data_IF_260549693725
#
_entry.id   IF_260549693725
#
_cell.length_a   1.000
_cell.length_b   1.000
_cell.length_c   1.000
_cell.angle_alpha   90.00
_cell.angle_beta   90.00
_cell.angle_gamma   90.00
#
_symmetry.space_group_name_H-M   'P 1'
#
loop_
_entity.id
_entity.type
_entity.pdbx_description
1 polymer ?
#
# COMPACT_ATOMS: atom_id res chain seq x y z
N UNK A 1 16.32 -5.57 27.74
CA UNK A 1 15.23 -5.79 27.67
C UNK A 1 15.13 -3.96 27.02
N UNK A 2 14.58 -4.21 25.23
CA UNK A 2 14.66 -2.48 25.33
C UNK A 2 12.89 -2.16 24.80
N UNK A 3 12.39 -1.12 24.27
CA UNK A 3 11.29 -0.84 23.64
C UNK A 3 11.33 0.02 22.81
N UNK A 4 10.58 -0.39 22.00
CA UNK A 4 10.57 0.00 20.44
C UNK A 4 9.11 0.50 20.26
N UNK A 5 9.11 1.71 19.26
CA UNK A 5 8.06 2.41 19.00
C UNK A 5 7.43 2.36 17.60
N UNK A 6 6.52 1.66 17.07
CA UNK A 6 6.12 1.77 15.67
C UNK A 6 5.44 2.89 15.12
N UNK A 7 5.82 4.13 14.26
CA UNK A 7 4.29 4.81 14.24
C UNK A 7 4.19 5.25 12.68
N UNK A 8 3.45 4.41 12.06
CA UNK A 8 3.47 3.58 10.94
C UNK A 8 2.03 4.49 10.16
N UNK A 9 1.81 4.96 8.91
CA UNK A 9 1.00 4.82 8.16
C UNK A 9 -0.43 3.72 7.96
N UNK A 10 -1.32 3.74 8.32
CA UNK A 10 -2.16 2.61 8.54
C UNK A 10 -2.59 1.82 8.00
N UNK A 11 -1.75 1.74 6.11
CA UNK A 11 -1.93 1.18 4.89
C UNK A 11 -1.11 -0.52 4.80
N UNK A 12 -2.04 -1.50 4.21
CA UNK A 12 -1.68 -2.64 4.53
C UNK A 12 0.18 -2.95 3.66
N UNK A 13 0.75 -1.82 3.08
CA UNK A 13 1.67 -1.79 2.42
C UNK A 13 2.61 -1.50 3.37
N UNK A 14 2.31 -0.56 4.45
CA UNK A 14 3.59 -0.40 5.60
C UNK A 14 3.36 -1.09 6.67
N UNK A 15 2.24 -1.49 6.71
CA UNK A 15 2.11 -2.21 8.08
C UNK A 15 2.06 -3.86 8.03
N UNK A 16 2.13 -4.75 6.83
CA UNK A 16 2.68 -5.79 6.31
C UNK A 16 4.07 -6.15 6.95
N UNK A 17 5.00 -5.33 6.04
CA UNK A 17 6.55 -5.16 6.30
C UNK A 17 6.81 -4.75 8.09
N UNK A 18 6.50 -3.98 8.19
CA UNK A 18 6.43 -3.38 9.85
C UNK A 18 6.36 -4.53 10.67
N UNK A 19 5.19 -4.95 11.00
CA UNK A 19 4.43 -6.09 11.92
C UNK A 19 5.46 -7.51 11.61
N UNK A 20 6.25 -7.83 10.39
CA UNK A 20 7.08 -8.90 10.40
C UNK A 20 9.05 -8.43 11.37
N UNK A 21 8.84 -6.92 11.23
CA UNK A 21 9.96 -6.69 11.54
C UNK A 21 9.53 -6.64 13.40
N UNK A 22 8.39 -6.08 13.65
CA UNK A 22 7.87 -6.16 15.00
C UNK A 22 8.13 -7.25 15.82
N UNK A 23 7.39 -8.40 14.87
CA UNK A 23 7.83 -9.65 15.52
C UNK A 23 9.20 -10.35 15.71
N UNK A 24 10.28 -10.06 15.01
CA UNK A 24 11.50 -10.55 15.18
C UNK A 24 12.40 -9.97 15.94
N UNK A 25 11.96 -8.43 16.26
CA UNK A 25 12.42 -7.84 17.39
C UNK A 25 12.11 -7.82 18.67
N UNK A 26 10.63 -8.19 18.98
CA UNK A 26 9.67 -9.00 20.02
C UNK A 26 10.35 -10.28 20.30
N UNK A 27 10.79 -11.22 19.42
CA UNK A 27 11.49 -12.74 19.44
C UNK A 27 12.42 -12.97 20.50
N UNK A 28 13.13 -11.86 20.00
CA UNK A 28 14.64 -11.17 20.93
C UNK A 28 14.54 -10.47 22.26
N UNK A 29 13.25 -10.87 22.76
CA UNK A 29 12.80 -10.62 24.14
C UNK A 29 12.84 -8.94 24.31
N UNK A 30 12.65 -8.17 23.59
CA UNK A 30 12.50 -6.80 23.38
C UNK A 30 10.70 -6.24 23.56
N UNK A 31 10.20 -5.50 23.58
CA UNK A 31 8.86 -4.99 23.44
C UNK A 31 8.67 -4.65 22.39
N UNK A 32 7.69 -4.19 22.11
CA UNK A 32 7.43 -3.49 20.82
C UNK A 32 5.84 -3.22 20.97
N UNK A 33 5.62 -2.11 20.46
CA UNK A 33 4.44 -0.81 20.40
C UNK A 33 4.11 -0.11 19.28
N UNK A 34 2.77 -0.19 19.03
CA UNK A 34 2.48 0.97 17.71
C UNK A 34 1.70 2.03 18.64
N UNK A 35 2.14 3.70 17.33
CA UNK A 35 0.84 4.58 17.69
C UNK A 35 -0.53 4.13 17.39
N UNK A 36 -1.53 4.56 18.14
CA UNK A 36 -2.97 4.19 17.12
C UNK A 36 -3.24 5.42 16.17
N UNK A 37 -2.85 5.66 15.59
CA UNK A 37 -3.68 7.05 14.24
C UNK A 37 -4.55 6.72 13.77
N UNK A 38 -5.05 5.51 13.54
CA UNK A 38 -6.43 5.02 13.27
C UNK A 38 -7.00 3.59 13.36
N UNK A 39 -8.18 3.80 13.90
CA UNK A 39 -9.05 2.49 13.77
C UNK A 39 -8.74 1.48 13.00
N UNK A 40 -7.40 1.27 12.29
CA UNK A 40 -7.60 0.16 11.07
C UNK A 40 -7.91 -1.08 11.81
N UNK A 41 -8.27 -1.59 10.76
CA UNK A 41 -8.39 -3.23 10.58
C UNK A 41 -7.23 -4.10 11.04
N UNK A 42 -6.35 -3.57 10.41
CA UNK A 42 -4.74 -4.02 10.51
C UNK A 42 -4.37 -3.73 12.07
N UNK A 43 -3.87 -2.49 12.81
CA UNK A 43 -3.78 -2.06 13.85
C UNK A 43 -4.38 -3.16 15.23
N UNK A 44 -5.75 -3.54 14.59
CA UNK A 44 -6.58 -4.42 15.66
C UNK A 44 -5.98 -6.00 15.50
N UNK A 45 -5.26 -6.71 14.02
CA UNK A 45 -5.04 -7.52 13.83
C UNK A 45 -4.03 -7.99 14.40
N UNK A 46 -2.90 -6.99 14.67
CA UNK A 46 -1.66 -7.45 15.26
C UNK A 46 -1.63 -6.93 17.10
N UNK A 47 -2.83 -6.76 17.46
CA UNK A 47 -3.12 -6.42 18.89
C UNK A 47 -3.16 -8.47 19.47
N UNK A 48 -4.40 -8.43 18.33
CA UNK A 48 -4.58 -10.37 18.24
C UNK A 48 -3.70 -11.49 18.35
N UNK A 49 -2.55 -10.52 17.82
CA UNK A 49 -1.23 -11.68 17.18
C UNK A 49 -0.32 -11.58 18.37
N UNK A 50 -1.20 -10.82 19.95
CA UNK A 50 -0.03 -10.48 20.67
C UNK A 50 1.11 -9.50 20.47
N UNK A 51 1.32 -9.07 19.35
CA UNK A 51 2.56 -8.04 18.63
C UNK A 51 2.22 -6.75 19.12
N UNK A 52 3.01 -6.42 20.44
CA UNK A 52 3.05 -4.89 20.65
C UNK A 52 1.45 -4.83 21.45
N UNK A 53 1.68 -3.16 21.94
CA UNK A 53 0.98 -2.77 22.44
C UNK A 53 0.51 -1.15 21.74
N UNK A 54 -0.98 -0.09 21.08
CA UNK A 54 -1.36 0.59 21.08
C UNK A 54 -1.05 1.33 22.09
N UNK A 55 -0.03 2.85 21.80
CA UNK A 55 0.26 4.08 22.73
C UNK A 55 -0.41 5.12 21.56
N UNK A 56 -1.06 6.11 22.43
CA UNK A 56 -1.63 7.30 22.09
C UNK A 56 -0.50 7.95 22.33
N UNK A 57 -0.06 9.02 21.04
CA UNK A 57 0.37 10.51 21.50
C UNK A 57 0.53 11.21 22.04
N UNK A 58 -0.53 11.33 23.43
CA UNK A 58 -0.61 11.35 24.43
C UNK A 58 0.25 10.71 25.84
N UNK A 59 0.51 9.60 25.62
CA UNK A 59 1.24 9.05 26.49
C UNK A 59 2.44 9.08 26.65
N UNK A 60 3.12 10.13 25.52
CA UNK A 60 4.57 10.29 25.86
C UNK A 60 5.39 11.07 26.82
N UNK A 61 4.28 11.63 27.44
CA UNK A 61 4.33 12.47 28.92
C UNK A 61 4.94 11.04 29.91
N UNK A 62 4.54 10.08 29.72
CA UNK A 62 4.52 8.95 30.53
C UNK A 62 5.43 7.75 30.02
N UNK A 63 5.85 7.46 29.10
CA UNK A 63 6.44 6.74 28.29
C UNK A 63 7.42 7.00 26.98
N UNK A 64 8.83 7.20 27.18
CA UNK A 64 9.53 6.90 26.29
C UNK A 64 10.16 5.94 26.06
N UNK A 65 10.20 5.80 24.43
CA UNK A 65 10.50 4.05 23.79
C UNK A 65 12.29 4.68 23.84
N UNK A 66 12.81 3.37 23.69
CA UNK A 66 14.43 3.71 23.44
C UNK A 66 14.69 4.02 21.78
N UNK A 67 13.36 3.35 21.09
CA UNK A 67 13.80 4.16 19.69
C UNK A 67 12.58 3.87 18.68
N UNK A 68 12.17 5.06 18.26
CA UNK A 68 10.92 5.03 17.46
C UNK A 68 11.05 4.99 16.19
N UNK A 69 10.17 3.89 15.39
CA UNK A 69 10.80 3.65 14.21
C UNK A 69 9.15 4.58 13.34
N UNK A 70 9.45 5.79 13.03
CA UNK A 70 8.47 6.36 12.11
C UNK A 70 8.85 6.80 10.70
N UNK A 71 7.13 6.14 9.93
CA UNK A 71 7.17 6.51 8.89
C UNK A 71 7.18 7.48 8.39
N UNK A 72 8.54 7.01 6.74
CA UNK A 72 8.78 8.37 6.51
C UNK A 72 7.56 9.34 5.81
N UNK A 73 6.51 8.71 5.25
CA UNK A 73 5.38 9.75 5.07
C UNK A 73 5.03 10.93 5.97
N UNK A 74 4.97 10.43 7.56
CA UNK A 74 4.77 10.90 8.38
C UNK A 74 5.85 11.69 9.00
N UNK A 75 6.53 12.57 8.11
CA UNK A 75 7.77 13.60 8.37
C UNK A 75 7.61 14.48 9.18
N UNK A 76 6.48 15.33 9.00
CA UNK A 76 5.55 16.00 9.56
C UNK A 76 4.95 15.73 11.28
N UNK A 77 5.21 14.42 12.02
CA UNK A 77 5.52 14.06 13.48
C UNK A 77 6.36 14.03 13.74
N UNK A 78 7.61 14.33 13.23
CA UNK A 78 8.65 14.59 13.50
C UNK A 78 9.17 15.67 14.64
N UNK A 79 8.36 16.82 15.03
CA UNK A 79 8.94 17.60 15.61
C UNK A 79 8.00 17.08 16.99
N UNK A 80 6.87 16.33 17.25
CA UNK A 80 6.52 15.77 18.34
C UNK A 80 7.84 14.82 19.22
N UNK A 81 8.18 14.12 18.42
CA UNK A 81 9.68 13.09 18.43
C UNK A 81 10.12 13.87 19.08
N UNK A 82 11.23 14.71 18.68
CA UNK A 82 11.83 16.59 19.26
C UNK A 82 11.53 16.97 20.42
N UNK A 83 9.96 17.06 20.56
CA UNK A 83 9.76 17.52 21.74
C UNK A 83 9.85 16.99 22.89
N UNK A 84 9.48 15.39 23.09
CA UNK A 84 9.75 14.39 23.84
C UNK A 84 11.05 14.19 23.99
N UNK A 85 12.31 14.32 23.28
CA UNK A 85 13.49 13.78 23.24
C UNK A 85 13.40 12.45 23.11
N UNK A 86 12.56 11.81 21.83
CA UNK A 86 12.67 10.62 21.61
C UNK A 86 13.14 10.19 20.83
N UNK A 87 14.29 9.51 20.41
CA UNK A 87 15.24 9.33 19.87
C UNK A 87 14.24 8.29 18.12
N UNK A 88 14.82 8.59 17.06
CA UNK A 88 13.67 7.85 16.39
C UNK A 88 14.52 7.57 14.93
N UNK A 89 14.30 6.78 14.03
CA UNK A 89 14.52 6.49 12.64
C UNK A 89 13.48 6.84 11.75
N UNK A 90 13.47 6.81 10.64
CA UNK A 90 12.82 6.82 9.65
C UNK A 90 12.64 5.58 9.26
N UNK A 91 11.41 4.86 8.43
CA UNK A 91 11.23 3.60 8.18
C UNK A 91 10.78 3.89 6.52
N UNK A 92 11.09 3.27 5.55
CA UNK A 92 10.48 3.42 4.38
C UNK A 92 10.49 1.95 3.32
N UNK A 93 9.00 1.66 2.71
CA UNK A 93 9.43 0.84 1.92
C UNK A 93 9.92 0.51 0.66
N UNK A 94 10.88 -0.79 0.31
CA UNK A 94 11.74 0.11 -0.49
C UNK A 94 10.92 -0.70 -2.30
N UNK A 95 10.83 0.33 -2.86
CA UNK A 95 10.29 -0.37 -4.33
C UNK A 95 11.27 -0.64 -5.51
N UNK A 96 12.14 -0.68 -5.32
CA UNK A 96 13.59 -1.05 -6.22
C UNK A 96 14.23 -2.15 -5.78
N UNK A 97 15.31 -2.48 -6.92
CA UNK A 97 15.74 -4.19 -6.72
C UNK A 97 17.39 -3.66 -6.43
N UNK A 98 17.23 -1.81 -5.53
CA UNK A 98 18.82 -1.78 -5.11
C UNK A 98 18.81 -2.51 -3.53
N UNK A 99 19.70 -3.14 -3.38
CA UNK A 99 19.82 -3.32 -1.78
C UNK A 99 20.75 -2.37 -0.89
N UNK A 100 20.25 -1.73 0.01
CA UNK A 100 20.70 -0.92 0.80
C UNK A 100 21.42 -1.36 1.87
N UNK A 101 22.69 -0.98 2.06
CA UNK A 101 23.41 -0.90 2.93
C UNK A 101 23.20 -0.64 4.59
N UNK A 102 23.05 -1.19 5.65
CA UNK A 102 22.68 -1.05 6.97
C UNK A 102 24.34 0.25 7.32
N UNK A 103 24.08 1.11 7.56
CA UNK A 103 25.41 2.13 7.98
C UNK A 103 24.65 2.62 9.71
N UNK A 104 25.88 2.69 10.26
CA UNK A 104 25.64 2.81 11.94
C UNK A 104 24.88 4.17 12.12
N UNK A 105 24.87 5.21 11.08
CA UNK A 105 24.46 6.66 10.82
C UNK A 105 22.96 6.86 9.73
N UNK A 106 22.84 5.49 9.76
CA UNK A 106 21.35 5.46 8.38
C UNK A 106 20.34 6.37 9.20
N UNK A 107 19.76 7.59 8.70
CA UNK A 107 18.71 7.62 9.19
C UNK A 107 17.04 7.35 8.99
N UNK A 108 17.42 6.33 7.34
CA UNK A 108 16.44 5.67 7.41
C UNK A 108 16.86 4.05 7.39
N UNK A 109 15.67 3.14 7.68
CA UNK A 109 16.01 1.57 7.49
C UNK A 109 14.75 1.58 6.23
N UNK A 110 15.37 0.69 5.65
CA UNK A 110 14.29 0.72 4.21
C UNK A 110 14.15 -0.95 4.56
N UNK A 111 12.74 -1.47 4.09
CA UNK A 111 12.36 -2.78 4.65
C UNK A 111 11.60 -3.26 3.04
N UNK A 112 11.41 -4.47 2.74
CA UNK A 112 11.11 -4.60 1.61
C UNK A 112 9.56 -5.26 1.34
N UNK A 113 8.68 -4.51 0.05
CA UNK A 113 7.53 -4.76 0.62
C UNK A 113 6.91 -6.37 0.77
N UNK A 114 6.06 -6.55 1.24
CA UNK A 114 5.10 -7.69 1.69
C UNK A 114 3.81 -7.78 1.33
N UNK A 115 3.17 -8.49 0.30
CA UNK A 115 2.02 -8.30 0.11
C UNK A 115 1.31 -8.79 1.36
N UNK A 116 0.37 -8.42 1.51
CA UNK A 116 -0.99 -8.46 2.45
C UNK A 116 -1.82 -9.57 2.22
N UNK A 117 -1.62 -10.80 2.40
CA UNK A 117 -2.50 -12.30 2.65
C UNK A 117 -3.53 -12.19 3.50
N UNK A 118 -4.50 -11.64 3.31
CA UNK A 118 -6.08 -11.59 3.50
C UNK A 118 -6.26 -13.08 3.78
N UNK A 119 -6.42 -13.31 5.04
CA UNK A 119 -7.33 -14.83 5.17
C UNK A 119 -8.69 -14.97 4.43
N UNK A 120 -8.88 -16.06 3.60
CA UNK A 120 -10.16 -16.25 3.20
C UNK A 120 -11.24 -16.16 3.78
N UNK A 121 -11.91 -14.93 3.51
CA UNK A 121 -12.94 -14.88 4.33
C UNK A 121 -14.31 -15.05 3.52
N UNK A 122 -15.39 -15.71 4.05
CA UNK A 122 -16.25 -16.47 3.19
C UNK A 122 -16.87 -15.76 1.84
N UNK A 123 -17.16 -16.41 1.44
CA UNK A 123 -17.83 -16.18 -0.37
C UNK A 123 -19.12 -15.49 -0.27
N UNK A 124 -19.12 -14.44 -0.93
CA UNK A 124 -19.79 -13.65 -1.54
C UNK A 124 -19.71 -13.04 -3.16
N UNK A 125 -18.40 -12.90 -3.68
CA UNK A 125 -18.34 -12.33 -4.84
C UNK A 125 -18.35 -13.37 -6.19
N UNK A 126 -18.56 -14.51 -5.79
CA UNK A 126 -18.39 -15.58 -6.80
C UNK A 126 -18.86 -15.23 -8.08
N UNK A 127 -20.31 -14.97 -8.42
CA UNK A 127 -20.67 -14.33 -9.17
C UNK A 127 -19.85 -13.38 -10.42
N UNK A 128 -19.46 -12.45 -9.51
CA UNK A 128 -18.21 -11.56 -10.45
C UNK A 128 -17.13 -11.89 -10.77
N UNK A 129 -16.69 -13.00 -10.14
CA UNK A 129 -15.23 -13.36 -10.17
C UNK A 129 -15.38 -14.49 -11.80
N UNK A 130 -16.62 -15.14 -11.87
CA UNK A 130 -16.95 -15.93 -12.58
C UNK A 130 -17.12 -15.27 -13.75
N UNK A 131 -17.92 -13.91 -14.36
CA UNK A 131 -17.99 -13.47 -15.02
C UNK A 131 -16.80 -13.02 -15.79
N UNK A 132 -16.07 -12.40 -14.81
CA UNK A 132 -14.42 -12.05 -15.35
C UNK A 132 -13.47 -12.67 -16.08
N UNK A 133 -13.68 -14.44 -15.14
CA UNK A 133 -13.39 -15.58 -15.62
C UNK A 133 -13.62 -15.75 -16.77
N UNK A 134 -14.58 -15.73 -17.13
CA UNK A 134 -15.21 -15.77 -18.44
C UNK A 134 -14.93 -14.79 -19.75
N UNK A 135 -15.15 -13.95 -19.10
CA UNK A 135 -14.21 -12.68 -19.76
C UNK A 135 -12.56 -12.64 -20.60
N UNK A 136 -12.30 -13.11 -19.21
CA UNK A 136 -10.53 -13.63 -19.35
C UNK A 136 -10.20 -14.39 -20.49
N UNK A 137 -10.87 -15.89 -20.41
CA UNK A 137 -11.01 -16.99 -21.16
C UNK A 137 -11.25 -16.87 -22.49
N UNK A 138 -12.37 -15.99 -22.55
CA UNK A 138 -12.44 -15.69 -23.92
C UNK A 138 -11.96 -14.88 -24.45
N UNK A 139 -11.16 -14.13 -23.58
CA UNK A 139 -10.03 -13.18 -24.48
C UNK A 139 -10.75 -12.05 -25.27
N UNK A 140 -12.66 -11.86 -24.82
CA UNK A 140 -12.85 -10.85 -25.49
C UNK A 140 -12.74 -9.26 -25.29
N UNK A 141 -12.23 -8.93 -23.84
CA UNK A 141 -11.83 -7.45 -23.72
C UNK A 141 -10.94 -7.68 -22.89
N UNK A 142 -10.04 -6.36 -23.13
CA UNK A 142 -9.05 -6.10 -22.07
C UNK A 142 -9.48 -5.37 -20.84
N UNK A 143 -9.42 -6.31 -19.69
CA UNK A 143 -9.72 -6.24 -18.02
C UNK A 143 -8.98 -5.16 -17.64
N UNK A 144 -8.81 -4.40 -16.85
CA UNK A 144 -8.81 -2.94 -16.35
C UNK A 144 -9.09 -2.68 -15.32
N UNK A 145 -8.26 -2.32 -14.37
CA UNK A 145 -8.75 -2.40 -12.71
C UNK A 145 -8.23 -1.16 -12.25
N UNK A 146 -8.89 -0.30 -11.81
CA UNK A 146 -9.05 1.01 -10.82
C UNK A 146 -8.62 1.09 -9.90
N UNK A 147 -7.34 1.47 -9.07
CA UNK A 147 -7.51 1.19 -7.53
C UNK A 147 -6.61 2.43 -7.32
N UNK A 148 -8.37 3.01 -6.45
CA UNK A 148 -8.01 4.50 -5.88
C UNK A 148 -7.52 4.70 -4.53
N UNK A 149 -6.84 5.16 -3.75
CA UNK A 149 -6.75 5.61 -2.39
C UNK A 149 -7.31 6.91 -2.06
N UNK A 150 -8.05 6.21 -0.95
CA UNK A 150 -9.04 7.76 -0.84
C UNK A 150 -8.20 7.92 0.53
N UNK A 151 -7.77 10.26 0.03
CA UNK A 151 -6.94 10.14 0.77
C UNK A 151 -7.82 10.62 2.22
N UNK A 152 -7.65 10.13 3.71
CA UNK A 152 -8.50 10.84 4.30
C UNK A 152 -8.56 12.38 4.65
N UNK A 153 -7.87 12.92 3.56
CA UNK A 153 -8.17 14.27 3.90
C UNK A 153 -9.48 15.12 2.73
N UNK A 154 -9.97 14.69 2.07
CA UNK A 154 -10.77 14.66 1.38
C UNK A 154 -12.03 14.50 2.01
N UNK A 155 -11.96 14.22 3.21
CA UNK A 155 -13.08 14.40 4.48
C UNK A 155 -13.55 15.83 5.56
N UNK A 156 -12.96 16.41 5.26
CA UNK A 156 -12.93 18.02 5.68
C UNK A 156 -13.51 18.76 4.69
N UNK A 157 -13.87 18.82 3.37
CA UNK A 157 -13.97 20.22 2.57
C UNK A 157 -14.76 20.23 1.17
N UNK A 158 -15.75 20.25 1.38
CA UNK A 158 -16.79 20.65 0.01
C UNK A 158 -15.81 20.98 -1.56
N UNK A 159 -15.12 20.53 -1.87
CA UNK A 159 -13.60 20.49 -2.52
C UNK A 159 -14.30 19.12 -3.42
N UNK A 160 -14.29 19.57 -4.69
CA UNK A 160 -14.73 18.66 -6.18
C UNK A 160 -13.53 17.60 -5.43
N UNK A 161 -13.44 16.15 -5.38
CA UNK A 161 -12.89 15.40 -5.34
C UNK A 161 -11.44 15.24 -6.77
N UNK A 162 -10.83 15.16 -6.04
CA UNK A 162 -9.63 14.66 -6.96
C UNK A 162 -9.73 13.85 -7.55
N UNK A 163 -9.82 12.70 -7.42
CA UNK A 163 -10.74 11.71 -8.60
C UNK A 163 -11.87 11.87 -9.46
N UNK A 164 -12.82 12.82 -9.33
CA UNK A 164 -13.67 13.28 -10.34
C UNK A 164 -13.33 13.06 -11.94
N UNK A 165 -11.91 14.05 -11.97
CA UNK A 165 -11.65 14.05 -13.40
C UNK A 165 -11.00 12.76 -13.85
N UNK A 166 -10.36 11.79 -12.93
CA UNK A 166 -10.39 10.97 -13.35
C UNK A 166 -11.27 9.81 -13.99
N UNK A 167 -12.56 9.78 -13.05
CA UNK A 167 -13.63 9.04 -13.26
C UNK A 167 -14.40 9.31 -14.63
N UNK A 168 -13.91 10.66 -14.72
CA UNK A 168 -14.78 11.47 -16.34
C UNK A 168 -13.35 10.60 -17.21
N UNK A 169 -12.29 10.90 -16.63
CA UNK A 169 -11.25 10.39 -18.22
C UNK A 169 -11.97 8.31 -18.56
N UNK A 170 -11.98 7.54 -17.52
CA UNK A 170 -12.41 6.31 -17.63
C UNK A 170 -13.41 6.08 -17.81
N UNK A 171 -14.90 7.23 -18.13
CA UNK A 171 -16.05 6.81 -18.40
C UNK A 171 -16.18 7.19 -19.93
N UNK A 172 -14.88 8.29 -20.24
CA UNK A 172 -14.53 8.69 -21.90
C UNK A 172 -14.06 7.68 -22.64
N UNK A 173 -13.17 7.03 -22.72
CA UNK A 173 -12.34 5.64 -22.62
C UNK A 173 -13.48 4.75 -22.48
N UNK A 174 -14.06 4.39 -21.75
CA UNK A 174 -14.61 3.07 -21.76
C UNK A 174 -16.09 3.26 -22.86
N UNK A 175 -16.24 4.63 -23.32
CA UNK A 175 -17.27 5.13 -24.26
C UNK A 175 -17.22 4.61 -25.98
N UNK A 176 -15.54 5.11 -25.76
CA UNK A 176 -14.55 5.22 -27.02
C UNK A 176 -14.15 3.84 -26.84
N UNK A 177 -13.66 2.61 -26.49
CA UNK A 177 -13.10 1.40 -26.60
C UNK A 177 -14.14 0.40 -25.96
N UNK A 178 -14.79 -0.16 -26.57
CA UNK A 178 -15.82 -0.97 -26.19
C UNK A 178 -15.11 -2.60 -25.77
N UNK A 179 -14.11 -2.64 -26.62
CA UNK A 179 -13.19 -3.62 -26.06
C UNK A 179 -12.29 -3.67 -24.55
N UNK A 180 -12.34 -2.44 -23.97
CA UNK A 180 -12.05 -2.48 -22.39
C UNK A 180 -13.16 -2.86 -21.16
N UNK A 181 -12.63 -3.61 -20.43
CA UNK A 181 -13.51 -3.83 -19.33
C UNK A 181 -12.58 -3.29 -18.00
N UNK A 182 -13.24 -1.98 -17.38
CA UNK A 182 -12.94 -1.29 -16.36
C UNK A 182 -13.62 -2.10 -15.47
N UNK A 183 -12.74 -2.15 -14.06
CA UNK A 183 -13.13 -2.17 -12.88
C UNK A 183 -13.03 -1.24 -11.88
N UNK A 184 -13.64 -0.23 -11.41
CA UNK A 184 -13.51 0.22 -9.98
C UNK A 184 -13.39 0.14 -8.97
N UNK A 185 -12.47 -0.37 -8.31
CA UNK A 185 -12.62 -0.10 -6.68
C UNK A 185 -13.34 0.94 -5.56
N UNK A 186 -13.81 1.20 -5.24
CA UNK A 186 -14.00 2.12 -4.45
C UNK A 186 -14.37 1.84 -3.00
N UNK A 187 -14.37 2.46 -1.96
CA UNK A 187 -14.26 2.50 -0.40
C UNK A 187 -15.78 3.75 -0.17
N UNK A 188 -16.18 4.36 -0.91
CA UNK A 188 -17.37 5.04 -1.03
C UNK A 188 -18.61 5.09 -1.74
N UNK A 189 -19.90 4.69 -1.40
CA UNK A 189 -20.61 4.69 -2.13
C UNK A 189 -21.28 6.41 -2.44
N UNK A 190 -20.66 7.44 -2.65
CA UNK A 190 -20.76 8.55 -3.46
C UNK A 190 -20.48 7.80 -5.04
N UNK A 191 -19.52 7.51 -5.04
CA UNK A 191 -19.07 7.04 -6.74
C UNK A 191 -20.00 6.68 -7.00
N UNK A 192 -20.93 6.20 -7.08
CA UNK A 192 -22.15 5.85 -7.79
C UNK A 192 -23.44 6.29 -7.88
N UNK A 193 -23.29 7.36 -7.14
CA UNK A 193 -24.33 8.26 -7.50
C UNK A 193 -23.82 9.71 -8.09
N UNK A 194 -23.02 9.68 -8.11
CA UNK A 194 -21.88 10.92 -9.02
C UNK A 194 -21.78 10.10 -10.46
N UNK A 195 -21.59 9.21 -10.86
CA UNK A 195 -21.80 8.49 -12.25
C UNK A 195 -22.49 7.67 -12.74
N UNK A 196 -24.16 8.99 -12.85
CA UNK A 196 -25.33 8.56 -13.94
C UNK A 196 -24.82 8.01 -15.02
N UNK A 197 -25.81 7.31 -15.69
CA UNK A 197 -25.28 6.13 -16.94
C UNK A 197 -23.73 6.02 -17.29
N UNK A 198 -23.53 4.67 -16.47
CA UNK A 198 -21.90 4.25 -16.71
C UNK A 198 -22.25 3.84 -18.43
N UNK A 199 -21.17 3.47 -18.95
CA UNK A 199 -20.99 2.80 -19.88
C UNK A 199 -21.35 1.15 -19.61
N UNK A 200 -21.59 0.42 -20.23
CA UNK A 200 -21.98 -1.12 -19.92
C UNK A 200 -20.20 -2.37 -19.31
N UNK A 201 -19.56 -1.57 -19.59
CA UNK A 201 -17.95 -1.74 -19.96
C UNK A 201 -17.32 -1.30 -18.38
N UNK A 202 -18.02 -0.61 -17.95
CA UNK A 202 -17.04 -0.22 -16.51
C UNK A 202 -18.71 -1.00 -15.50
N UNK A 203 -17.68 -1.60 -14.31
CA UNK A 203 -18.17 -2.29 -13.30
C UNK A 203 -17.53 -1.42 -11.92
N UNK A 204 -18.39 -1.21 -11.00
CA UNK A 204 -18.08 -0.60 -9.73
C UNK A 204 -18.03 -1.80 -8.44
N UNK A 205 -17.02 -1.73 -7.53
CA UNK A 205 -17.08 -2.63 -7.04
C UNK A 205 -16.58 -2.04 -5.64
N UNK A 206 -17.43 -2.52 -4.29
CA UNK A 206 -17.00 -2.12 -2.94
C UNK A 206 -16.48 -2.94 -2.45
N UNK A 207 -14.78 -2.68 -1.75
CA UNK A 207 -14.17 -3.74 -1.13
C UNK A 207 -13.72 -5.30 -1.42
N UNK A 208 -13.63 -5.28 -2.81
CA UNK A 208 -13.28 -6.83 -3.12
C UNK A 208 -12.22 -7.74 -3.04
N UNK A 209 -11.67 -8.73 -2.79
CA UNK A 209 -11.02 -9.49 -2.79
C UNK A 209 -9.62 -9.51 -4.07
N UNK A 210 -9.36 -7.95 -3.52
CA UNK A 210 -8.04 -7.73 -4.71
C UNK A 210 -7.15 -8.57 -5.22
N UNK A 211 -6.93 -9.85 -4.35
CA UNK A 211 -5.84 -10.74 -4.36
C UNK A 211 -6.81 -12.03 -5.43
N UNK A 212 -8.11 -12.13 -5.42
CA UNK A 212 -8.76 -12.71 -6.28
C UNK A 212 -8.82 -11.96 -7.57
N UNK A 213 -9.06 -10.71 -7.72
CA UNK A 213 -9.19 -9.72 -8.96
C UNK A 213 -8.08 -9.50 -9.63
N UNK A 214 -7.09 -9.20 -8.93
CA UNK A 214 -5.86 -9.15 -9.93
C UNK A 214 -5.32 -10.21 -10.71
N UNK A 215 -5.22 -11.29 -10.64
CA UNK A 215 -4.87 -12.38 -11.91
C UNK A 215 -5.86 -12.43 -12.77
N UNK A 216 -6.89 -11.78 -12.75
CA UNK A 216 -8.07 -11.58 -14.16
C UNK A 216 -7.41 -10.18 -14.75
N UNK A 217 -7.03 -9.28 -14.21
CA UNK A 217 -6.54 -8.14 -14.69
C UNK A 217 -5.73 -8.40 -15.46
N UNK A 218 -5.30 -7.49 -16.68
CA UNK A 218 -4.24 -7.05 -17.86
C UNK A 218 -3.46 -5.91 -17.50
N UNK A 219 -3.75 -5.18 -16.62
CA UNK A 219 -3.44 -4.06 -15.85
C UNK A 219 -3.86 -3.06 -14.81
N UNK A 220 -3.29 -2.47 -14.16
CA UNK A 220 -4.06 -1.92 -13.06
C UNK A 220 -3.42 -0.21 -13.27
N UNK A 221 -4.47 0.80 -12.95
CA UNK A 221 -4.07 2.09 -12.76
C UNK A 221 -4.45 2.56 -11.29
N UNK A 222 -3.36 3.01 -10.61
CA UNK A 222 -3.47 2.83 -9.29
C UNK A 222 -2.96 4.47 -8.77
N UNK A 223 -3.86 4.96 -7.81
CA UNK A 223 -3.19 6.09 -7.33
C UNK A 223 -2.56 6.21 -5.98
N UNK A 224 -0.77 6.22 -6.53
CA UNK A 224 -0.07 6.20 -5.37
C UNK A 224 -0.41 5.17 -4.10
N UNK A 225 0.40 5.17 -3.58
CA UNK A 225 -0.21 4.14 -2.25
C UNK A 225 1.53 3.18 -2.82
N UNK A 226 1.73 2.42 -1.26
CA UNK A 226 2.46 1.28 -1.06
C UNK A 226 1.72 -0.24 -1.20
N UNK A 227 0.58 -0.07 -0.55
CA UNK A 227 -0.85 -1.06 -1.00
C UNK A 227 -0.77 -1.66 -2.06
N UNK A 228 -1.46 -0.99 -3.12
CA UNK A 228 -2.02 -1.18 -4.25
C UNK A 228 -0.18 -1.67 -5.50
N UNK A 229 0.62 -0.76 -5.23
CA UNK A 229 1.74 -0.86 -6.09
C UNK A 229 2.58 -2.66 -5.14
N UNK A 230 2.87 -2.95 -4.07
CA UNK A 230 2.92 -4.09 -3.80
C UNK A 230 1.92 -5.29 -4.26
N UNK A 231 0.61 -5.67 -4.35
CA UNK A 231 -0.14 -6.41 -4.49
C UNK A 231 -0.55 -6.38 -5.84
N UNK A 232 0.17 -5.28 -6.80
CA UNK A 232 0.17 -5.30 -7.94
C UNK A 232 1.22 -5.66 -8.88
N UNK A 233 2.63 -5.46 -7.65
CA UNK A 233 3.81 -6.24 -8.60
C UNK A 233 3.89 -7.65 -8.33
N UNK A 234 3.29 -7.89 -6.66
CA UNK A 234 3.28 -9.37 -6.60
C UNK A 234 2.36 -10.20 -7.33
N UNK A 235 1.41 -9.82 -8.11
CA UNK A 235 0.37 -10.39 -8.40
C UNK A 235 0.93 -10.49 -10.54
N UNK A 236 2.06 -9.82 -10.33
CA UNK A 236 2.34 -9.55 -11.71
C UNK A 236 1.73 -8.73 -12.70
N UNK A 237 0.58 -8.11 -12.30
CA UNK A 237 -0.52 -6.85 -12.95
C UNK A 237 0.14 -5.69 -13.20
N UNK A 238 0.61 -5.55 -15.06
CA UNK A 238 1.07 -4.28 -15.31
C UNK A 238 0.34 -3.12 -14.65
N UNK A 239 1.00 -1.72 -14.15
CA UNK A 239 0.57 -0.91 -13.81
C UNK A 239 0.80 0.64 -14.20
N UNK A 240 0.07 1.63 -13.96
CA UNK A 240 0.08 2.97 -13.84
C UNK A 240 -0.11 3.76 -12.94
N UNK A 241 0.87 4.25 -12.57
CA UNK A 241 0.79 4.85 -11.21
C UNK A 241 0.74 6.86 -11.34
N UNK A 242 -0.39 6.91 -11.12
CA UNK A 242 -0.37 8.47 -10.92
C UNK A 242 -0.33 8.97 -9.65
N UNK A 243 0.21 10.29 -9.61
CA UNK A 243 0.04 11.20 -8.43
C UNK A 243 -1.21 12.08 -8.00
N UNK A 244 -1.18 12.36 -7.07
CA UNK A 244 -2.32 13.55 -7.00
C UNK A 244 -2.99 14.84 -8.32
N UNK A 245 -2.04 14.84 -8.30
CA UNK A 245 -1.58 16.13 -9.37
C UNK A 245 -1.95 15.82 -10.71
N UNK A 246 -1.28 14.47 -11.05
CA UNK A 246 -1.86 14.02 -12.23
C UNK A 246 -3.27 13.60 -12.59
N UNK A 247 -3.97 13.42 -11.65
CA UNK A 247 -4.74 12.96 -11.77
C UNK A 247 -6.08 13.78 -11.70
N UNK A 248 -5.85 15.10 -11.22
CA UNK A 248 -7.00 16.37 -11.06
C UNK A 248 -6.65 16.44 -12.84
N UNK A 249 -5.54 16.43 -13.86
CA UNK A 249 -5.39 16.95 -14.84
C UNK A 249 -5.38 16.01 -15.50
N UNK A 250 -5.89 14.88 -15.64
CA UNK A 250 -5.94 13.14 -16.75
C UNK A 250 -6.84 14.32 -17.51
N UNK A 251 -6.54 13.71 -18.85
CA UNK A 251 -7.42 13.41 -19.58
C UNK A 251 -7.47 11.91 -20.40
N UNK A 252 -9.17 12.00 -21.14
CA UNK A 252 -9.06 10.28 -22.21
C UNK A 252 -7.63 10.14 -22.25
N UNK A 253 -7.51 11.21 -23.66
CA UNK A 253 -6.44 11.00 -24.66
C UNK A 253 -5.30 10.64 -24.15
N UNK A 254 -4.96 11.54 -22.63
CA UNK A 254 -3.51 10.72 -22.03
C UNK A 254 -3.91 9.36 -21.18
N UNK A 255 -4.97 9.22 -20.96
CA UNK A 255 -5.28 7.95 -20.02
C UNK A 255 -5.34 6.92 -21.47
N UNK A 256 -5.60 7.07 -22.47
CA UNK A 256 -5.93 6.02 -23.26
C UNK A 256 -4.34 5.65 -24.00
N UNK A 257 -3.95 6.47 -24.05
CA UNK A 257 -2.36 6.21 -24.31
C UNK A 257 -1.43 5.84 -23.65
N UNK A 258 -2.15 5.73 -22.17
CA UNK A 258 -1.05 5.16 -21.05
C UNK A 258 -0.96 3.41 -21.11
N UNK A 259 -2.70 3.27 -21.28
CA UNK A 259 -2.97 1.87 -21.58
C UNK A 259 -2.49 1.29 -22.83
N UNK A 260 -2.57 2.04 -24.07
CA UNK A 260 -1.68 1.65 -24.85
C UNK A 260 -0.33 0.77 -25.13
N UNK A 261 0.52 2.08 -24.26
CA UNK A 261 1.95 1.93 -23.67
C UNK A 261 1.95 0.82 -23.02
N UNK A 262 1.30 0.80 -21.49
CA UNK A 262 0.78 -0.61 -20.80
C UNK A 262 0.97 -1.77 -21.44
N UNK A 263 -0.21 -1.86 -22.65
CA UNK A 263 -0.33 -3.09 -23.30
C UNK A 263 1.10 -3.70 -23.98
N UNK A 264 1.43 -2.36 -24.75
CA UNK A 264 2.53 -2.83 -25.65
C UNK A 264 3.71 -3.30 -24.87
N UNK A 265 3.68 -2.62 -23.94
CA UNK A 265 5.18 -3.44 -22.68
C UNK A 265 4.79 -4.36 -21.65
N UNK A 266 4.28 -5.08 -21.93
CA UNK A 266 3.42 -6.03 -21.04
C UNK A 266 4.11 -7.09 -20.75
N UNK A 267 4.81 -7.90 -21.39
CA UNK A 267 5.28 -8.59 -21.21
C UNK A 267 6.83 -8.29 -20.51
N UNK A 268 7.12 -7.42 -21.04
CA UNK A 268 8.79 -6.89 -20.13
C UNK A 268 8.59 -6.38 -19.07
N UNK A 269 7.17 -5.47 -18.84
CA UNK A 269 7.17 -5.06 -17.49
C UNK A 269 6.54 -6.25 -16.01
N UNK A 270 5.43 -7.32 -16.81
CA UNK A 270 5.64 -9.15 -16.12
C UNK A 270 7.09 -9.73 -15.94
N UNK A 271 7.47 -9.31 -16.97
CA UNK A 271 9.14 -10.07 -16.24
C UNK A 271 9.87 -9.22 -15.04
N UNK A 272 10.19 -7.80 -15.60
CA UNK A 272 10.30 -7.10 -14.63
C UNK A 272 9.88 -7.12 -13.54
N UNK A 273 8.67 -7.29 -13.03
CA UNK A 273 8.01 -7.46 -11.74
C UNK A 273 8.07 -8.62 -10.80
N UNK A 274 8.63 -9.59 -12.17
CA UNK A 274 9.45 -11.21 -11.81
C UNK A 274 10.58 -10.79 -10.85
N UNK A 275 11.35 -10.33 -11.63
CA UNK A 275 12.44 -10.47 -10.94
C UNK A 275 12.82 -9.20 -9.65
N UNK A 276 12.05 -8.38 -9.75
CA UNK A 276 12.01 -7.64 -8.12
C UNK A 276 11.24 -8.58 -6.97
N UNK A 277 9.97 -9.21 -7.34
CA UNK A 277 9.61 -9.96 -6.34
C UNK A 277 10.58 -11.07 -5.93
N UNK A 278 11.36 -11.93 -6.78
CA UNK A 278 12.57 -12.43 -6.02
C UNK A 278 13.22 -11.64 -5.38
N UNK A 279 13.74 -10.65 -5.58
CA UNK A 279 14.76 -9.92 -4.91
C UNK A 279 14.17 -9.78 -3.73
N UNK A 280 12.53 -9.13 -3.65
CA UNK A 280 11.84 -8.78 -2.11
C UNK A 280 11.72 -10.00 -1.11
N UNK A 281 11.69 -11.53 -1.96
CA UNK A 281 11.33 -12.13 -1.38
C UNK A 281 13.24 -12.97 -0.95
N UNK A 282 14.07 -12.68 -1.40
CA UNK A 282 15.74 -12.61 -1.08
C UNK A 282 15.66 -11.74 -0.21
N UNK A 283 15.42 -10.23 0.22
CA UNK A 283 15.34 -9.12 1.05
C UNK A 283 15.17 -9.58 2.20
N UNK A 284 13.66 -9.83 2.42
CA UNK A 284 12.48 -10.68 3.31
C UNK A 284 13.81 -11.71 4.71
N UNK A 285 14.35 -12.16 3.89
CA UNK A 285 15.37 -12.96 4.91
C UNK A 285 16.47 -12.20 5.77
N UNK A 286 16.68 -10.37 5.28
CA UNK A 286 17.20 -9.67 5.61
C UNK A 286 16.73 -9.18 6.65
N UNK A 287 15.63 -9.33 7.00
CA UNK A 287 14.93 -8.60 8.44
C UNK A 287 15.01 -8.74 9.69
N UNK A 288 15.81 -10.00 9.01
CA UNK A 288 16.67 -10.58 10.76
C UNK A 288 18.00 -9.80 11.20
N UNK A 289 18.46 -9.46 9.64
CA UNK A 289 19.70 -8.55 10.27
C UNK A 289 19.12 -7.30 10.49
N UNK A 290 18.29 -6.73 10.40
CA UNK A 290 17.62 -5.36 10.22
C UNK A 290 17.46 -5.30 11.70
N UNK A 291 16.48 -5.98 12.20
CA UNK A 291 15.92 -6.14 13.81
C UNK A 291 17.59 -6.41 14.33
N UNK A 292 18.08 -6.82 14.34
CA UNK A 292 19.81 -7.48 15.34
C UNK A 292 20.61 -6.18 15.40
N UNK A 293 20.44 -5.48 13.95
CA UNK A 293 20.80 -3.90 13.73
C UNK A 293 20.49 -2.83 14.88
N UNK A 294 19.17 -2.74 14.60
CA UNK A 294 17.96 -1.56 15.51
C UNK A 294 18.77 -2.08 16.98
N UNK A 295 18.32 -3.44 17.49
CA UNK A 295 18.84 -3.83 18.81
C UNK A 295 19.90 -3.15 18.85
N UNK A 296 21.30 -3.61 18.24
CA UNK A 296 22.22 -2.81 18.66
C UNK A 296 22.85 -1.61 18.84
N UNK A 297 21.77 -0.91 17.35
CA UNK A 297 22.42 0.49 17.83
C UNK A 297 21.29 0.82 19.17
N UNK A 298 20.60 0.95 19.80
CA UNK A 298 20.04 1.02 20.83
C UNK A 298 21.16 0.52 22.37
N UNK A 299 21.42 -0.51 22.28
CA UNK A 299 22.44 -0.39 23.10
C UNK A 299 23.57 0.75 22.92
N UNK A 300 24.72 0.51 21.76
CA UNK A 300 25.57 1.36 21.43
C UNK A 300 24.98 2.93 22.56
N UNK A 301 23.87 3.52 21.92
CA UNK A 301 23.61 5.15 22.40
C UNK A 301 23.48 4.79 24.37
N UNK A 302 23.18 3.84 24.84
CA UNK A 302 23.17 3.65 26.38
C UNK A 302 24.57 3.78 26.71
N UNK A 303 25.51 3.23 26.12
CA UNK A 303 26.70 3.22 26.80
C UNK A 303 27.19 4.23 26.57
N UNK A 304 26.96 5.59 25.93
CA UNK A 304 27.70 6.62 26.03
C UNK A 304 26.17 7.46 27.05
#
# INVERSE_FOLDING_TARGET
>A
MFEFLFDIKPDAGNVCPTTQLAYLISERGNKVYYTDTSDSVFTTGLLRKGIGRIIYPHDFRWFTPHLALLDYQLQDKQQVYNEYDINYLFIAINKTDRKIDLMPEMPVVTLPPIPYKLLPQGAKDDDFIDKLTEIKEDRSRTVIIGLLEDEEEERKVNTPSHTESFYKAIKQSASIHPQYQFILLTNHGEVETRLFSLPPNIAIYRLPRLQALLPLCDMALITGGITHWTECTFAHVPMAEFTPQEINKITPVKLDRQIIDLLANREYIIERQKHLCAFFESESERMNEIADWLINRVKQKRQL
#
